data_IF_909333992854
#
_entry.id   IF_909333992854
#
_cell.length_a   1.000
_cell.length_b   1.000
_cell.length_c   1.000
_cell.angle_alpha   90.00
_cell.angle_beta   90.00
_cell.angle_gamma   90.00
#
_symmetry.space_group_name_H-M   'P 1'
#
loop_
_entity.id
_entity.type
_entity.pdbx_description
1 polymer ?
#
# COMPACT_ATOMS: atom_id res chain seq x y z
N UNK A 1 12.69 3.58 1.53
CA UNK A 1 11.44 4.00 0.87
C UNK A 1 10.36 3.01 1.34
N UNK A 2 9.05 3.37 0.83
CA UNK A 2 8.03 2.11 0.96
C UNK A 2 7.13 2.31 0.23
N UNK A 3 6.48 0.94 0.28
CA UNK A 3 5.80 0.06 -1.63
C UNK A 3 4.35 0.41 -0.40
N UNK A 4 3.18 0.54 -0.70
CA UNK A 4 2.26 0.08 -0.31
C UNK A 4 1.36 -0.30 -0.89
N UNK A 5 1.00 -1.45 -1.03
CA UNK A 5 0.24 -2.22 -1.91
C UNK A 5 -1.70 -1.59 -1.61
N UNK A 6 -2.32 -2.03 -2.99
CA UNK A 6 -3.67 -1.15 -2.88
C UNK A 6 -4.46 -1.89 -1.58
N UNK A 7 -5.60 -0.73 -1.24
CA UNK A 7 -6.94 -1.15 -1.09
C UNK A 7 -7.74 -1.88 -2.08
N UNK A 8 -8.75 -2.75 -1.61
CA UNK A 8 -9.68 -3.18 -2.61
C UNK A 8 -10.35 -2.16 -2.80
N UNK A 9 -10.82 -2.30 -4.31
CA UNK A 9 -11.91 -0.98 -4.97
C UNK A 9 -13.08 -2.14 -5.01
N UNK A 10 -13.06 -2.99 -4.31
CA UNK A 10 -14.17 -3.90 -4.36
C UNK A 10 -14.79 -4.47 -2.98
N UNK A 11 -15.98 -4.56 -2.42
CA UNK A 11 -16.27 -4.56 -1.20
C UNK A 11 -17.56 -3.65 -0.76
N UNK A 12 -18.16 -3.57 0.03
CA UNK A 12 -18.81 -3.13 0.95
C UNK A 12 -18.41 -1.87 1.34
N UNK A 13 -17.50 -1.43 1.61
CA UNK A 13 -17.19 0.16 1.70
C UNK A 13 -16.71 0.70 0.27
N UNK A 14 -16.30 0.37 -0.75
CA UNK A 14 -16.30 0.53 -2.12
C UNK A 14 -17.95 0.96 -2.94
N UNK A 15 -18.70 -0.15 -2.68
CA UNK A 15 -20.01 0.32 -2.64
C UNK A 15 -20.59 1.23 -2.11
N UNK A 16 -20.37 2.09 -1.07
CA UNK A 16 -20.68 3.07 -0.62
C UNK A 16 -19.93 4.25 -1.18
N UNK A 17 -19.07 4.24 -1.22
CA UNK A 17 -18.25 5.00 -2.10
C UNK A 17 -18.82 5.22 -3.51
N UNK A 18 -19.11 4.22 -4.32
CA UNK A 18 -19.90 4.09 -5.74
C UNK A 18 -21.37 4.66 -5.53
N UNK A 19 -22.34 4.33 -4.66
CA UNK A 19 -23.35 4.88 -4.42
C UNK A 19 -23.56 6.11 -4.58
N UNK A 20 -24.47 6.70 -5.69
CA UNK A 20 -24.37 8.26 -5.49
C UNK A 20 -25.39 8.69 -4.53
N UNK A 21 -26.18 8.05 -3.94
CA UNK A 21 -27.00 8.55 -2.65
C UNK A 21 -26.27 8.44 -1.23
N UNK A 22 -24.95 8.36 -1.42
CA UNK A 22 -24.15 8.12 -0.61
C UNK A 22 -24.06 10.03 -0.27
N UNK A 23 -23.68 10.01 1.11
CA UNK A 23 -24.41 11.60 1.59
C UNK A 23 -22.66 11.84 2.63
N UNK A 24 -22.31 10.59 3.06
CA UNK A 24 -20.79 11.16 4.26
C UNK A 24 -19.93 11.78 3.67
N UNK A 25 -18.77 12.81 4.07
CA UNK A 25 -18.22 13.78 3.47
C UNK A 25 -17.09 13.09 2.68
N UNK A 26 -16.35 11.92 2.52
CA UNK A 26 -15.79 11.01 2.15
C UNK A 26 -16.06 10.95 0.56
N UNK A 27 -17.32 10.43 0.58
CA UNK A 27 -18.08 10.06 -1.12
C UNK A 27 -18.59 11.36 -1.27
N UNK A 28 -19.18 12.84 -0.68
CA UNK A 28 -19.62 13.37 -1.01
C UNK A 28 -18.64 14.69 -1.72
N UNK A 29 -17.07 14.40 -1.08
CA UNK A 29 -16.28 15.28 -1.84
C UNK A 29 -15.44 14.53 -3.11
N UNK A 30 -15.20 12.87 -2.59
CA UNK A 30 -15.06 12.82 -4.41
C UNK A 30 -15.60 12.64 -5.43
N UNK A 31 -16.78 12.74 -5.20
CA UNK A 31 -17.64 13.53 -6.55
C UNK A 31 -17.47 14.91 -7.14
N UNK A 32 -17.24 15.79 -6.25
CA UNK A 32 -16.18 17.29 -6.34
C UNK A 32 -15.16 17.39 -6.98
N UNK A 33 -14.64 18.25 -7.93
CA UNK A 33 -13.57 18.87 -7.98
C UNK A 33 -12.98 19.74 -7.17
N UNK A 34 -11.80 19.13 -6.58
CA UNK A 34 -10.39 18.38 -7.11
C UNK A 34 -10.48 16.68 -6.65
N UNK A 35 -11.37 16.49 -5.85
CA UNK A 35 -11.48 15.07 -5.20
C UNK A 35 -10.74 15.06 -3.81
N UNK A 36 -10.35 13.84 -3.76
CA UNK A 36 -9.37 13.77 -2.14
C UNK A 36 -8.60 12.72 -2.67
N UNK A 37 -7.60 12.80 -1.45
CA UNK A 37 -6.13 11.91 -1.21
C UNK A 37 -6.25 10.91 -1.69
N UNK A 38 -5.80 10.12 -2.40
CA UNK A 38 -5.62 8.84 -2.65
C UNK A 38 -5.38 8.19 -1.62
N UNK A 39 -4.40 8.40 -0.30
CA UNK A 39 -4.08 8.05 0.76
C UNK A 39 -5.49 7.70 1.97
N UNK A 40 -5.95 8.44 2.26
CA UNK A 40 -7.58 8.99 2.77
C UNK A 40 -8.77 8.02 2.02
N UNK A 41 -8.87 7.96 0.80
CA UNK A 41 -9.96 6.68 -0.22
C UNK A 41 -9.37 5.09 0.58
N UNK A 42 -7.73 5.06 0.04
CA UNK A 42 -8.01 3.53 0.39
C UNK A 42 -7.59 3.28 1.90
N UNK A 43 -7.71 4.45 2.94
CA UNK A 43 -7.58 4.17 4.21
C UNK A 43 -9.38 3.64 4.47
N UNK A 44 -10.42 4.19 4.10
CA UNK A 44 -11.41 4.38 4.22
C UNK A 44 -11.86 2.94 3.80
N UNK A 45 -11.34 2.38 2.56
CA UNK A 45 -11.19 0.99 1.58
C UNK A 45 -11.22 0.30 3.12
N UNK A 46 -10.05 0.27 3.05
CA UNK A 46 -9.24 -1.09 3.97
C UNK A 46 -8.68 -0.63 5.46
N UNK A 47 -9.58 0.16 5.98
CA UNK A 47 -9.54 0.51 7.63
C UNK A 47 -8.24 0.59 8.03
N UNK A 48 -8.03 -0.02 9.77
CA UNK A 48 -7.09 -0.28 9.79
C UNK A 48 -5.92 -0.78 8.91
N UNK A 49 -6.07 -1.47 7.96
CA UNK A 49 -4.92 -1.93 7.68
C UNK A 49 -4.35 -0.84 6.78
N UNK A 50 -4.80 -0.54 5.66
CA UNK A 50 -4.07 0.54 4.55
C UNK A 50 -4.16 1.75 5.47
N UNK A 51 -4.80 2.14 6.91
CA UNK A 51 -4.15 3.09 7.43
C UNK A 51 -2.97 2.82 8.19
N UNK A 52 -2.56 2.15 8.63
CA UNK A 52 -1.69 1.32 9.35
C UNK A 52 -0.40 1.21 8.15
N UNK A 53 -0.61 0.70 7.27
CA UNK A 53 0.59 1.52 6.40
C UNK A 53 1.04 2.54 5.75
N UNK A 54 0.00 2.81 5.47
CA UNK A 54 0.23 4.49 5.01
C UNK A 54 0.92 5.53 6.69
N UNK A 55 0.17 4.96 7.60
CA UNK A 55 1.16 6.30 8.84
C UNK A 55 2.51 5.68 9.22
N UNK A 56 2.66 4.05 9.09
CA UNK A 56 3.79 3.61 8.90
C UNK A 56 5.13 4.49 8.01
N UNK A 57 4.41 4.39 6.59
CA UNK A 57 5.57 4.74 5.99
C UNK A 57 5.96 6.19 6.30
N UNK A 58 4.55 6.77 6.27
CA UNK A 58 5.22 8.20 6.79
C UNK A 58 5.75 8.47 7.78
N UNK A 59 5.51 7.58 9.00
CA UNK A 59 6.44 8.28 10.36
C UNK A 59 8.42 7.43 9.98
N UNK A 60 8.53 6.12 9.16
CA UNK A 60 9.44 5.81 9.11
C UNK A 60 10.59 6.10 8.05
N UNK A 61 9.69 6.85 6.45
CA UNK A 61 9.78 6.96 4.96
C UNK A 61 11.01 7.63 5.09
N UNK A 62 12.49 7.20 4.62
CA UNK A 62 13.58 8.37 4.49
C UNK A 62 14.03 8.09 2.95
N UNK A 63 13.06 8.99 2.29
CA UNK A 63 13.18 8.99 0.64
C UNK A 63 14.49 9.71 0.74
N UNK A 64 15.05 9.57 -0.81
CA UNK A 64 15.96 11.09 -1.33
C UNK A 64 15.36 11.93 -1.44
N UNK A 65 15.83 13.07 -1.61
CA UNK A 65 15.56 14.07 -1.72
C UNK A 65 14.73 14.63 -2.71
N UNK A 66 13.75 15.16 -2.91
CA UNK A 66 12.40 15.58 -4.19
C UNK A 66 11.67 13.92 -4.40
N UNK A 67 11.88 13.28 -3.59
CA UNK A 67 11.15 11.95 -3.35
C UNK A 67 10.18 11.88 -2.52
N UNK A 68 9.10 10.78 -2.74
CA UNK A 68 8.09 10.67 -1.50
C UNK A 68 8.52 9.67 -0.77
N UNK A 69 8.13 9.88 0.51
CA UNK A 69 8.79 8.27 1.29
C UNK A 69 7.58 7.34 1.46
N UNK A 70 6.52 7.14 0.48
CA UNK A 70 5.50 6.28 0.37
C UNK A 70 4.75 6.57 -0.87
N UNK A 71 4.96 5.27 -1.54
CA UNK A 71 4.13 5.25 -2.87
C UNK A 71 3.18 4.28 -3.05
N UNK A 72 1.88 3.97 -3.30
CA UNK A 72 1.16 3.42 -2.89
C UNK A 72 0.94 2.75 -4.76
N UNK A 73 0.52 1.53 -4.37
CA UNK A 73 0.47 0.68 -5.79
C UNK A 73 -0.80 0.87 -6.19
N UNK A 74 -1.34 1.22 -7.45
CA UNK A 74 -2.33 1.40 -7.75
C UNK A 74 -2.79 0.07 -8.98
N UNK A 75 -4.39 -0.40 -9.03
CA UNK A 75 -4.57 -1.30 -10.47
C UNK A 75 -4.27 -0.47 -11.72
N UNK A 76 -4.40 0.41 -12.22
CA UNK A 76 -4.12 1.07 -13.42
C UNK A 76 -3.18 2.36 -13.64
N UNK A 77 -2.34 3.02 -12.63
CA UNK A 77 -2.33 3.90 -12.47
C UNK A 77 -0.47 3.97 -12.46
N UNK A 78 0.02 2.67 -11.62
CA UNK A 78 1.44 2.36 -11.23
C UNK A 78 1.35 2.61 -9.99
N UNK A 79 2.29 3.48 -9.62
CA UNK A 79 2.95 3.89 -8.43
C UNK A 79 2.90 5.43 -7.90
N UNK A 80 1.62 5.92 -7.20
CA UNK A 80 1.48 6.69 -6.94
C UNK A 80 1.33 7.46 -5.26
N UNK A 81 1.82 8.91 -5.36
CA UNK A 81 1.77 9.82 -3.91
C UNK A 81 0.41 9.68 -3.69
N UNK A 82 0.45 9.13 -2.21
CA UNK A 82 -0.69 9.12 -1.39
C UNK A 82 -1.50 10.39 -1.17
N UNK A 83 -1.27 11.48 -1.01
CA UNK A 83 -1.39 12.60 -0.94
C UNK A 83 -2.01 13.53 -2.37
N UNK A 84 -1.40 12.24 -3.67
CA UNK A 84 -2.61 12.62 -5.05
C UNK A 84 -4.05 12.60 -4.82
N UNK A 85 -4.74 13.72 -5.46
CA UNK A 85 -6.08 13.66 -5.56
C UNK A 85 -6.81 12.99 -6.48
N UNK A 86 -7.73 11.99 -6.13
CA UNK A 86 -9.15 10.90 -7.02
C UNK A 86 -10.12 11.71 -7.00
N UNK A 87 -10.50 11.14 -7.76
CA UNK A 87 -12.22 11.75 -8.26
C UNK A 87 -12.91 10.30 -8.21
N UNK A 88 -14.08 10.57 -7.78
CA UNK A 88 -15.11 9.07 -7.90
C UNK A 88 -14.30 8.03 -9.54
N UNK A 89 -14.51 9.17 -10.59
CA UNK A 89 -14.17 8.57 -12.19
C UNK A 89 -13.13 8.13 -11.97
N UNK A 90 -11.50 8.47 -11.86
CA UNK A 90 -10.44 7.84 -10.96
C UNK A 90 -10.79 6.71 -10.80
N UNK A 91 -11.59 6.38 -9.45
CA UNK A 91 -11.57 5.18 -8.54
C UNK A 91 -12.52 4.12 -9.67
N UNK A 92 -13.50 4.55 -10.59
CA UNK A 92 -14.43 3.27 -11.01
C UNK A 92 -13.16 3.23 -11.94
N UNK A 93 -12.13 3.08 -12.89
CA UNK A 93 -11.43 2.91 -13.56
C UNK A 93 -10.31 1.98 -12.70
N UNK A 94 -10.20 2.28 -11.53
CA UNK A 94 -9.66 1.26 -10.59
C UNK A 94 -9.76 0.46 -10.40
N UNK A 95 -11.45 0.28 -10.28
CA UNK A 95 -12.45 -0.87 -9.92
C UNK A 95 -12.50 -1.44 -11.65
N UNK A 96 -12.48 -1.16 -12.30
CA UNK A 96 -12.17 -1.77 -14.11
C UNK A 96 -11.23 -3.07 -14.04
N UNK A 97 -10.09 -2.39 -13.20
CA UNK A 97 -8.75 -3.76 -13.32
C UNK A 97 -8.46 -3.93 -12.34
N UNK A 98 -8.47 -5.66 -12.48
CA UNK A 98 -8.15 -6.58 -11.50
C UNK A 98 -6.62 -6.22 -11.15
N UNK A 99 -6.25 -6.44 -9.76
CA UNK A 99 -4.91 -6.84 -9.24
C UNK A 99 -4.75 -7.83 -9.40
N UNK A 100 -3.77 -8.58 -10.69
CA UNK A 100 -3.37 -9.80 -11.07
C UNK A 100 -2.57 -10.05 -11.71
N UNK A 101 -1.35 -10.90 -11.55
CA UNK A 101 0.12 -10.95 -11.86
C UNK A 101 -0.07 -11.09 -13.62
N UNK A 102 -1.43 -11.32 -14.29
CA UNK A 102 -1.75 -11.54 -15.92
C UNK A 102 -2.36 -10.54 -15.79
N UNK A 103 -2.88 -9.03 -15.61
CA UNK A 103 -3.04 -8.37 -15.74
C UNK A 103 -2.48 -7.25 -16.27
N UNK A 104 -2.34 -6.87 -17.96
CA UNK A 104 -1.16 -6.00 -18.11
C UNK A 104 -1.68 -4.37 -18.40
N UNK A 105 -2.95 -4.18 -17.67
CA UNK A 105 -3.18 -2.81 -17.58
C UNK A 105 -2.78 -2.44 -16.40
N UNK A 106 -2.72 -3.25 -15.01
CA UNK A 106 -1.86 -3.42 -13.92
C UNK A 106 -0.23 -3.25 -14.00
N UNK A 107 -0.04 -4.17 -14.60
CA UNK A 107 1.80 -4.33 -14.59
C UNK A 107 2.19 -3.34 -14.86
N UNK A 108 1.80 -3.22 -16.40
CA UNK A 108 2.16 -1.82 -17.33
C UNK A 108 2.71 -0.94 -16.44
N UNK A 109 1.63 -0.09 -16.09
CA UNK A 109 2.33 0.86 -15.28
C UNK A 109 2.61 0.90 -13.59
N UNK A 110 2.90 -0.30 -13.28
CA UNK A 110 3.37 -0.46 -12.28
C UNK A 110 5.44 -0.78 -12.70
N UNK A 111 5.33 -1.53 -13.12
CA UNK A 111 6.67 -1.85 -13.55
C UNK A 111 7.37 -0.49 -14.34
N UNK A 112 6.81 0.03 -15.50
CA UNK A 112 7.56 1.72 -15.56
C UNK A 112 7.85 2.69 -14.53
N UNK A 113 6.83 2.70 -13.65
CA UNK A 113 6.91 3.25 -12.59
C UNK A 113 8.15 2.82 -11.44
N UNK A 114 7.84 1.44 -10.86
CA UNK A 114 8.97 1.16 -10.33
C UNK A 114 10.43 1.11 -10.96
N UNK A 115 10.80 0.96 -11.99
CA UNK A 115 11.56 0.94 -12.99
C UNK A 115 12.64 2.44 -12.85
N UNK A 116 11.38 3.96 -12.91
CA UNK A 116 11.77 5.11 -12.79
C UNK A 116 12.10 5.43 -11.17
N UNK A 117 11.47 4.63 -10.56
CA UNK A 117 11.79 5.02 -9.19
C UNK A 117 13.16 4.13 -8.69
N UNK A 118 13.21 2.67 -9.01
CA UNK A 118 14.80 2.73 -9.17
C UNK A 118 15.79 3.57 -9.64
N UNK A 119 15.59 4.19 -10.25
CA UNK A 119 17.03 5.21 -11.28
C UNK A 119 17.21 6.26 -10.22
N UNK A 120 15.60 6.97 -9.83
CA UNK A 120 15.31 8.35 -9.28
C UNK A 120 15.73 8.03 -7.67
N UNK A 121 15.92 6.77 -7.08
CA UNK A 121 15.91 6.65 -5.73
C UNK A 121 17.60 6.05 -5.24
N UNK A 122 18.34 6.31 -6.40
CA UNK A 122 19.56 5.82 -6.54
C UNK A 122 19.97 4.66 -5.88
N UNK A 123 21.33 3.90 -6.36
CA UNK A 123 21.56 2.75 -5.59
C UNK A 123 21.75 1.88 -4.25
N UNK A 124 21.73 2.92 -3.19
CA UNK A 124 22.03 2.75 -1.53
C UNK A 124 20.29 2.65 -1.38
N UNK A 125 19.28 3.24 -1.77
CA UNK A 125 18.05 3.21 -1.43
C UNK A 125 17.49 2.04 -1.59
N UNK A 126 16.93 1.25 -0.09
CA UNK A 126 16.11 0.36 0.35
C UNK A 126 14.41 0.90 -0.18
N UNK A 127 14.30 -0.61 -0.51
CA UNK A 127 11.97 -0.49 -1.18
C UNK A 127 11.57 -1.11 -0.67
N UNK A 128 10.80 -0.65 0.71
CA UNK A 128 10.36 -1.68 1.67
C UNK A 128 8.55 -2.05 1.32
N UNK A 129 8.00 -3.06 0.90
CA UNK A 129 6.64 -3.72 0.80
C UNK A 129 5.95 -3.81 1.65
N UNK A 130 5.20 -2.56 1.82
CA UNK A 130 4.09 -3.04 2.98
C UNK A 130 2.82 -3.24 2.69
N UNK A 131 2.75 -4.96 2.62
CA UNK A 131 1.26 -5.33 1.92
C UNK A 131 1.21 -7.03 2.34
N UNK A 132 0.65 -7.69 1.31
CA UNK A 132 0.76 -9.08 2.22
C UNK A 132 1.81 -9.94 0.98
N UNK A 133 3.20 -10.35 1.58
CA UNK A 133 4.07 -10.80 1.18
C UNK A 133 4.36 -12.30 0.24
N UNK A 134 3.06 -12.91 0.87
CA UNK A 134 2.40 -14.03 0.09
C UNK A 134 2.26 -13.75 -1.50
N UNK A 135 1.88 -12.91 -0.98
CA UNK A 135 0.85 -12.34 -2.63
C UNK A 135 1.97 -12.09 -4.21
N UNK A 136 1.73 -12.88 -5.09
CA UNK A 136 2.84 -13.02 -6.06
C UNK A 136 2.36 -11.78 -6.97
N UNK A 137 1.14 -10.86 -7.13
CA UNK A 137 0.54 -10.07 -7.40
C UNK A 137 1.50 -8.89 -7.56
N UNK A 138 2.29 -8.34 -6.46
CA UNK A 138 3.15 -7.51 -6.88
C UNK A 138 4.15 -7.73 -6.30
N UNK A 139 4.91 -8.71 -5.88
CA UNK A 139 5.73 -9.17 -4.82
C UNK A 139 6.98 -9.66 -6.27
N UNK A 140 6.27 -10.66 -7.51
CA UNK A 140 7.22 -10.85 -7.94
C UNK A 140 7.63 -9.39 -9.48
N UNK A 141 6.67 -8.84 -9.55
CA UNK A 141 6.85 -7.57 -10.52
C UNK A 141 7.84 -6.80 -9.82
N UNK A 142 7.99 -6.24 -8.64
CA UNK A 142 8.87 -5.92 -7.96
C UNK A 142 10.08 -6.07 -7.66
N UNK A 143 10.08 -7.44 -7.59
CA UNK A 143 11.45 -8.49 -7.31
C UNK A 143 12.04 -8.21 -8.16
N UNK A 144 12.06 -8.22 -9.28
CA UNK A 144 12.66 -8.71 -10.72
C UNK A 144 13.19 -7.18 -11.09
N UNK A 145 12.51 -6.01 -10.98
CA UNK A 145 12.96 -4.51 -10.82
C UNK A 145 14.03 -4.50 -9.64
N UNK A 146 13.66 -4.59 -8.38
CA UNK A 146 14.16 -4.24 -7.29
C UNK A 146 15.51 -4.78 -6.78
N UNK A 147 15.00 -6.24 -7.15
CA UNK A 147 16.49 -7.29 -7.09
C UNK A 147 16.22 -7.19 -5.51
N UNK A 148 17.74 -7.21 -4.79
CA UNK A 148 17.92 -7.37 -3.70
C UNK A 148 17.76 -6.15 -2.37
N UNK A 149 17.47 -5.17 -3.12
CA UNK A 149 16.93 -3.67 -2.50
C UNK A 149 15.32 -3.37 -2.30
N UNK A 150 14.80 -4.74 -2.53
CA UNK A 150 13.17 -5.64 -1.93
C UNK A 150 13.46 -6.18 -0.97
N UNK A 151 12.50 -5.20 0.03
CA UNK A 151 12.37 -5.41 1.32
C UNK A 151 10.76 -5.96 2.34
N UNK A 152 10.90 -6.66 3.19
CA UNK A 152 9.66 -6.57 3.67
C UNK A 152 9.52 -7.03 5.35
N UNK A 153 8.76 -6.76 5.92
CA UNK A 153 8.56 -6.39 7.51
C UNK A 153 8.88 -8.26 7.76
N UNK A 154 9.40 -8.91 8.24
CA UNK A 154 9.28 -10.30 8.74
C UNK A 154 7.83 -10.72 9.46
N UNK A 155 7.76 -9.69 10.68
CA UNK A 155 6.45 -9.57 11.15
C UNK A 155 5.17 -9.80 10.79
N UNK A 156 5.23 -9.55 9.26
CA UNK A 156 4.03 -9.88 8.43
C UNK A 156 3.71 -11.07 8.53
N UNK A 157 4.77 -11.77 8.16
CA UNK A 157 4.40 -13.85 8.13
C UNK A 157 3.41 -14.12 8.96
N UNK A 158 2.41 -15.04 8.16
CA UNK A 158 1.35 -15.59 9.12
C UNK A 158 0.41 -14.57 9.50
N UNK A 159 0.32 -13.26 9.60
CA UNK A 159 -0.47 -12.13 9.86
C UNK A 159 -1.39 -12.18 8.96
N UNK A 160 -2.77 -12.05 9.26
CA UNK A 160 -3.81 -11.35 8.82
C UNK A 160 -3.61 -9.76 8.51
N UNK A 161 -4.72 -9.03 7.73
CA UNK A 161 -4.62 -8.03 6.84
C UNK A 161 -4.51 -6.88 8.19
N UNK A 162 -5.67 -6.77 9.39
CA UNK A 162 -6.13 -6.70 10.69
C UNK A 162 -4.55 -6.59 11.45
N UNK A 163 -4.17 -7.63 11.41
CA UNK A 163 -2.97 -8.14 12.76
C UNK A 163 -2.21 -6.96 12.28
N UNK A 164 -2.08 -6.79 10.50
CA UNK A 164 -0.28 -6.41 10.21
C UNK A 164 -0.64 -4.70 10.67
N UNK A 165 -1.88 -4.60 10.12
CA UNK A 165 -2.61 -2.37 10.59
C UNK A 165 -1.96 -2.78 11.86
N UNK A 166 -2.49 -3.45 12.79
CA UNK A 166 -1.82 -3.24 14.19
C UNK A 166 -0.62 -2.82 14.37
N UNK A 167 -0.41 -4.21 14.03
CA UNK A 167 1.77 -3.82 14.13
C UNK A 167 2.13 -2.70 14.08
N UNK A 168 2.04 -2.42 12.95
CA UNK A 168 2.25 -1.17 11.95
C UNK A 168 1.99 0.48 13.13
N UNK A 169 0.77 0.02 13.32
CA UNK A 169 0.46 1.41 14.23
C UNK A 169 0.82 1.92 15.62
N UNK A 170 1.04 0.16 16.26
CA UNK A 170 2.06 0.21 17.75
C UNK A 170 3.09 0.85 17.53
N UNK A 171 3.99 0.04 16.55
CA UNK A 171 5.38 0.40 15.87
C UNK A 171 5.26 2.10 16.07
N UNK A 172 4.22 2.60 14.81
CA UNK A 172 4.27 3.98 15.16
C UNK A 172 4.31 4.99 16.74
N UNK A 173 3.10 4.40 17.43
CA UNK A 173 2.95 5.05 18.54
C UNK A 173 3.81 4.75 19.98
N UNK A 174 5.07 3.50 19.37
CA UNK A 174 6.12 3.73 20.18
C UNK A 174 7.46 4.06 19.77
N UNK A 175 7.34 4.80 18.44
CA UNK A 175 8.30 5.57 18.00
C UNK A 175 9.18 4.66 17.59
N UNK A 176 8.96 3.40 17.62
CA UNK A 176 9.79 1.76 17.41
C UNK A 176 9.35 1.65 15.84
N UNK A 177 10.66 1.43 15.03
CA UNK A 177 10.62 0.94 13.78
C UNK A 177 10.53 -0.91 13.40
N UNK A 178 10.19 -1.18 12.52
CA UNK A 178 10.17 -3.12 12.53
C UNK A 178 11.53 -3.25 11.88
N UNK A 179 12.33 -4.58 12.17
CA UNK A 179 12.95 -4.70 10.99
C UNK A 179 12.67 -5.36 9.27
N UNK A 180 14.11 -5.70 8.97
CA UNK A 180 13.48 -5.72 7.22
C UNK A 180 14.52 -7.03 6.80
N UNK A 181 13.81 -7.72 6.58
CA UNK A 181 14.41 -8.98 5.65
C UNK A 181 14.21 -8.56 4.19
N UNK A 182 15.29 -8.89 3.13
CA UNK A 182 15.07 -8.94 1.72
C UNK A 182 14.07 -9.96 1.37
N UNK A 183 13.23 -9.57 0.34
CA UNK A 183 12.34 -10.35 -0.54
C UNK A 183 12.75 -11.92 -0.99
N UNK A 184 14.07 -11.66 -1.67
CA UNK A 184 15.18 -12.30 -2.27
C UNK A 184 15.22 -13.95 -1.17
N UNK A 185 14.87 -15.18 -1.73
CA UNK A 185 15.33 -16.07 -1.12
C UNK A 185 13.95 -16.42 0.60
N UNK A 186 13.08 -15.22 0.79
CA UNK A 186 12.58 -15.39 1.73
C UNK A 186 11.67 -16.36 2.15
N UNK A 187 11.40 -16.83 3.06
CA UNK A 187 10.33 -17.72 3.67
C UNK A 187 9.26 -16.73 3.62
N UNK A 188 7.90 -16.88 2.78
CA UNK A 188 6.60 -15.96 3.07
C UNK A 188 5.41 -16.12 3.46
N UNK A 189 5.78 -17.74 3.99
CA UNK A 189 4.70 -18.29 3.82
C UNK A 189 5.08 -18.75 5.58
N UNK A 190 3.91 -19.07 6.51
CA UNK A 190 4.25 -19.57 8.08
C UNK A 190 3.13 -19.18 8.93
N UNK A 191 3.28 -20.10 10.20
CA UNK A 191 2.27 -20.19 11.34
C UNK A 191 1.69 -18.76 11.62
N UNK A 192 0.24 -19.19 12.04
CA UNK A 192 -0.10 -17.58 12.36
C UNK A 192 0.78 -17.37 13.72
N UNK A 193 1.27 -15.94 14.24
CA UNK A 193 1.78 -15.67 15.33
C UNK A 193 0.53 -15.07 16.15
N UNK A 194 0.54 -15.11 17.77
CA UNK A 194 -0.65 -14.60 18.35
C UNK A 194 -1.00 -13.57 17.96
N UNK A 195 -2.25 -13.42 18.72
CA UNK A 195 -3.02 -12.31 18.59
C UNK A 195 -2.35 -11.18 19.41
N UNK A 196 -2.89 -9.72 18.94
CA UNK A 196 -2.03 -8.36 19.50
C UNK A 196 -3.02 -8.69 21.42
N UNK A 197 -2.66 -8.24 21.91
CA UNK A 197 -3.01 -7.66 23.51
C UNK A 197 -3.92 -6.52 23.41
N UNK A 198 -5.03 -6.77 24.32
CA UNK A 198 -6.05 -5.41 23.45
C UNK A 198 -5.03 -4.38 24.15
N UNK A 199 -5.40 -3.19 23.20
CA UNK A 199 -4.74 -1.62 24.32
C UNK A 199 -5.94 -1.31 24.93
N UNK A 200 -4.65 -1.01 26.31
CA UNK A 200 -5.72 -0.63 27.16
C UNK A 200 -5.78 1.12 26.67
N UNK A 201 -6.98 1.51 27.55
CA UNK A 201 -7.36 2.76 26.62
C UNK A 201 -6.55 3.92 27.83
#
# INVERSE_FOLDING_TARGET
MFLVSPASTHGERAALLFNARSSFTLAAKLRRRPGVPLGEVFSFLSSLYFRGKLTYAQAFGRPPAGLCGAFVITPGEGLRDPAERVTIGRLRKYAEIPVKSAEPRYLKPLRRDAEALRVLAGARCRFVLLGSVASTRYVEPLLEIFGDRLFFPPAFVGRGDMSRGGVLLRCVAEGRELDYAPVAGAERHGPRPPRLPRRTR
#
